data_IF_423193445896
#
_entry.id   IF_423193445896
#
_cell.length_a   1.000
_cell.length_b   1.000
_cell.length_c   1.000
_cell.angle_alpha   90.00
_cell.angle_beta   90.00
_cell.angle_gamma   90.00
#
_symmetry.space_group_name_H-M   'P 1'
#
loop_
_entity.id
_entity.type
_entity.pdbx_description
1 polymer ?
#
# COMPACT_ATOMS: atom_id res chain seq x y z
N UNK A 1 -8.51 -6.43 15.37
CA UNK A 1 -7.20 -5.81 16.24
C UNK A 1 -8.22 -5.81 17.74
N UNK A 2 -7.47 -5.12 19.25
CA UNK A 2 -7.85 -4.98 20.18
C UNK A 2 -7.79 -3.73 20.46
N UNK A 3 -8.65 -3.07 20.56
CA UNK A 3 -8.98 -2.12 20.55
C UNK A 3 -8.54 -0.93 21.65
N UNK A 4 -7.88 -0.19 21.45
CA UNK A 4 -6.93 0.55 22.22
C UNK A 4 -5.98 0.17 22.83
N UNK A 5 -5.34 -0.75 22.69
CA UNK A 5 -3.81 -1.62 22.28
C UNK A 5 -3.12 -1.11 21.78
N UNK A 6 -2.32 -0.90 20.20
CA UNK A 6 -1.83 -0.63 19.29
C UNK A 6 -1.38 0.74 20.05
N UNK A 7 -2.33 1.92 20.23
CA UNK A 7 -2.20 3.25 20.68
C UNK A 7 -1.04 3.19 22.22
N UNK A 8 -0.76 2.10 22.71
CA UNK A 8 -0.53 1.86 24.41
C UNK A 8 0.86 1.72 24.04
N UNK A 9 0.93 0.37 22.85
CA UNK A 9 2.34 -0.46 22.69
C UNK A 9 3.25 0.92 21.53
N UNK A 10 2.77 1.47 20.82
CA UNK A 10 3.00 2.13 19.84
C UNK A 10 3.46 3.82 19.68
N UNK A 11 2.77 4.22 20.55
CA UNK A 11 3.33 5.57 20.58
C UNK A 11 4.70 6.13 21.44
N UNK A 12 4.94 6.98 20.96
CA UNK A 12 6.31 7.00 20.73
C UNK A 12 7.90 6.21 20.64
N UNK A 13 6.81 5.36 19.66
CA UNK A 13 7.89 3.58 19.29
C UNK A 13 7.21 2.85 18.03
N UNK A 14 6.85 3.99 17.01
CA UNK A 14 6.02 3.25 15.69
C UNK A 14 7.10 2.86 14.60
N UNK A 15 8.16 3.86 14.48
CA UNK A 15 9.89 3.32 14.01
C UNK A 15 9.87 1.91 14.08
N UNK A 16 9.73 1.03 15.37
CA UNK A 16 10.46 -0.11 15.08
C UNK A 16 9.28 -1.31 14.52
N UNK A 17 8.01 -0.49 14.31
CA UNK A 17 7.09 -1.68 13.29
C UNK A 17 7.19 -0.88 11.98
N UNK A 18 7.67 -0.28 11.29
CA UNK A 18 8.01 0.13 10.41
C UNK A 18 9.18 -0.20 9.80
N UNK A 19 10.33 -0.05 10.55
CA UNK A 19 11.76 -0.71 10.43
C UNK A 19 11.55 -2.31 10.02
N UNK A 20 11.14 -2.82 11.14
CA UNK A 20 10.41 -4.44 10.52
C UNK A 20 9.54 -4.63 9.49
N UNK A 21 8.47 -3.75 9.25
CA UNK A 21 7.68 -4.12 8.02
C UNK A 21 8.60 -3.55 6.60
N UNK A 22 9.66 -2.47 6.91
CA UNK A 22 10.33 -2.04 5.65
C UNK A 22 10.99 -3.51 4.76
N UNK A 23 11.91 -3.77 5.90
CA UNK A 23 12.92 -4.88 6.12
C UNK A 23 12.52 -6.34 5.49
N UNK A 24 10.70 -6.72 5.96
CA UNK A 24 10.24 -7.69 5.85
C UNK A 24 9.39 -7.42 4.50
N UNK A 25 8.90 -6.73 3.98
CA UNK A 25 7.99 -6.38 2.30
C UNK A 25 8.47 -5.56 1.20
N UNK A 26 9.96 -5.21 1.30
CA UNK A 26 10.95 -4.52 0.40
C UNK A 26 11.78 -5.75 -0.10
N UNK A 27 11.92 -5.49 -1.36
CA UNK A 27 13.35 -6.55 -1.45
C UNK A 27 14.62 -6.39 -1.46
N UNK A 28 15.09 -4.84 -1.36
CA UNK A 28 16.04 -3.98 -0.76
C UNK A 28 15.78 -2.64 -0.09
N UNK A 29 15.49 -2.98 1.11
CA UNK A 29 14.73 -2.00 2.11
C UNK A 29 16.02 -0.79 2.48
N UNK A 30 17.21 -0.96 1.76
CA UNK A 30 18.38 0.55 1.68
C UNK A 30 18.27 1.26 0.80
N UNK A 31 17.09 1.05 0.27
CA UNK A 31 16.29 1.95 -1.16
C UNK A 31 15.99 3.19 -0.16
N UNK A 32 15.38 2.77 0.80
CA UNK A 32 14.74 3.69 1.78
C UNK A 32 15.62 3.97 2.85
N UNK A 33 16.15 5.71 2.70
CA UNK A 33 16.86 6.42 3.43
C UNK A 33 16.19 6.44 5.27
N UNK A 34 16.97 6.62 5.81
CA UNK A 34 16.88 7.09 7.21
C UNK A 34 16.09 8.50 7.22
N UNK A 35 16.17 9.47 6.53
CA UNK A 35 15.15 10.63 5.95
C UNK A 35 13.50 10.24 5.72
N UNK A 36 13.50 9.35 5.15
CA UNK A 36 12.18 8.72 4.58
C UNK A 36 11.37 8.18 6.00
N UNK A 37 12.44 6.97 6.30
CA UNK A 37 11.88 6.04 6.90
C UNK A 37 11.36 7.19 8.61
N UNK A 38 12.04 8.26 9.00
CA UNK A 38 11.85 8.92 9.75
C UNK A 38 10.65 9.67 9.55
N UNK A 39 10.65 10.14 8.12
CA UNK A 39 9.15 10.67 7.51
C UNK A 39 8.13 10.28 7.75
N UNK A 40 8.15 8.97 7.63
CA UNK A 40 7.18 7.96 7.70
C UNK A 40 6.74 7.78 9.10
N UNK A 41 7.36 7.40 10.13
CA UNK A 41 7.13 7.25 11.93
C UNK A 41 6.90 8.40 12.32
N UNK A 42 7.00 9.38 11.98
CA UNK A 42 6.76 11.15 12.83
C UNK A 42 5.18 10.68 12.32
N UNK A 43 4.55 10.43 11.24
CA UNK A 43 3.02 10.78 10.39
C UNK A 43 2.41 9.52 11.51
N UNK A 44 2.66 8.27 11.98
CA UNK A 44 2.46 7.41 13.01
C UNK A 44 2.76 7.36 14.33
N UNK A 45 3.54 8.46 14.92
CA UNK A 45 4.23 8.46 16.56
C UNK A 45 3.34 8.57 17.37
N UNK A 46 1.77 9.50 16.97
CA UNK A 46 0.62 9.94 18.11
C UNK A 46 -0.07 8.67 18.43
N UNK A 47 -0.98 8.78 19.61
CA UNK A 47 -2.07 7.70 19.63
C UNK A 47 -3.03 7.72 18.75
N UNK A 48 -3.55 9.36 18.31
CA UNK A 48 -4.70 9.97 17.35
C UNK A 48 -3.91 9.19 16.04
N UNK A 49 -2.97 9.18 15.59
CA UNK A 49 -2.86 8.59 14.02
C UNK A 49 -2.61 7.02 14.35
N UNK A 50 -2.09 6.54 15.11
CA UNK A 50 -2.21 4.96 15.73
C UNK A 50 -3.73 4.75 15.19
N UNK A 51 -4.50 5.18 16.16
CA UNK A 51 -5.90 4.73 16.02
C UNK A 51 -6.66 5.09 15.02
N UNK A 52 -6.32 5.96 14.26
CA UNK A 52 -6.70 6.56 13.03
C UNK A 52 -6.39 5.02 11.84
N UNK A 53 -4.93 5.16 11.66
CA UNK A 53 -4.01 3.95 10.81
C UNK A 53 -5.09 2.33 11.01
N UNK A 54 -5.17 2.08 12.29
CA UNK A 54 -5.76 0.96 12.87
C UNK A 54 -6.93 0.94 11.84
N UNK A 55 -7.59 2.25 12.47
CA UNK A 55 -9.51 2.36 12.05
C UNK A 55 -9.91 1.89 10.68
N UNK A 56 -8.66 2.07 9.22
CA UNK A 56 -8.72 1.47 8.13
C UNK A 56 -8.94 0.07 7.88
N UNK A 57 -8.45 -0.73 8.79
CA UNK A 57 -8.68 -1.92 9.03
C UNK A 57 -9.46 -2.52 9.60
N UNK A 58 -10.26 -2.05 10.83
CA UNK A 58 -11.05 -2.14 11.37
C UNK A 58 -12.43 -1.36 10.54
N UNK A 59 -12.75 -1.34 9.48
CA UNK A 59 -13.97 -0.92 8.58
C UNK A 59 -13.41 -2.30 7.14
N UNK A 60 -12.97 -2.78 7.21
CA UNK A 60 -12.67 -3.99 6.44
C UNK A 60 -14.25 -4.50 6.35
N UNK A 61 -14.85 -5.02 6.94
CA UNK A 61 -16.34 -6.01 6.97
C UNK A 61 -17.24 -5.06 6.23
N UNK A 62 -17.05 -3.40 6.43
CA UNK A 62 -17.43 -2.79 5.57
C UNK A 62 -17.58 -2.93 4.35
N UNK A 63 -16.33 -2.56 3.61
CA UNK A 63 -15.69 -2.26 2.28
C UNK A 63 -15.83 -3.04 1.96
N UNK A 64 -15.83 -4.45 2.43
CA UNK A 64 -16.34 -6.11 1.14
C UNK A 64 -17.93 -5.80 1.22
N UNK A 65 -18.41 -5.09 2.36
CA UNK A 65 -19.92 -4.79 2.36
C UNK A 65 -20.23 -4.03 1.15
N UNK A 66 -19.52 -3.15 0.78
CA UNK A 66 -19.96 -1.52 0.37
C UNK A 66 -19.20 -2.32 -1.42
N UNK A 67 -18.19 -2.61 -1.59
CA UNK A 67 -17.78 -3.26 -3.04
C UNK A 67 -18.40 -4.28 -3.67
N UNK A 68 -19.15 -4.87 -2.78
CA UNK A 68 -20.44 -5.52 -4.06
C UNK A 68 -21.63 -4.88 -4.34
N UNK A 69 -21.72 -3.64 -3.65
CA UNK A 69 -22.30 -2.80 -4.60
C UNK A 69 -22.12 -1.67 -5.92
N UNK A 70 -20.89 -1.93 -5.70
CA UNK A 70 -20.39 -1.38 -6.77
C UNK A 70 -20.79 -1.38 -8.34
N UNK A 71 -20.96 -0.70 -9.29
CA UNK A 71 -20.34 -0.84 -10.41
C UNK A 71 -18.61 -1.46 -11.42
N UNK A 72 -18.77 -2.28 -12.10
CA UNK A 72 -17.99 -2.17 -12.58
C UNK A 72 -17.06 -0.82 -13.37
N UNK A 73 -15.75 -0.57 -13.07
CA UNK A 73 -15.07 0.64 -13.68
C UNK A 73 -14.94 0.38 -15.31
N UNK A 74 -15.87 1.89 -15.77
CA UNK A 74 -15.65 1.83 -17.10
C UNK A 74 -14.63 2.38 -18.28
N UNK A 75 -13.76 3.64 -16.79
CA UNK A 75 -12.85 4.23 -17.47
C UNK A 75 -11.36 3.10 -17.66
N UNK A 76 -10.85 3.87 -18.54
CA UNK A 76 -9.19 2.99 -18.15
C UNK A 76 -9.09 3.01 -16.85
N UNK A 77 -8.19 2.22 -16.61
CA UNK A 77 -7.84 1.80 -15.02
C UNK A 77 -6.28 1.07 -15.29
N UNK A 78 -4.97 1.60 -14.72
CA UNK A 78 -3.86 1.26 -14.39
C UNK A 78 -3.81 0.51 -13.22
N UNK A 79 -3.33 -0.77 -13.31
CA UNK A 79 -2.89 -1.86 -12.20
C UNK A 79 -1.84 -1.86 -12.24
N UNK A 80 -0.81 -1.69 -10.91
CA UNK A 80 0.64 -1.59 -11.02
C UNK A 80 1.19 -2.20 -9.94
N UNK A 81 1.73 -3.86 -10.14
CA UNK A 81 2.01 -4.91 -9.22
C UNK A 81 3.05 -5.16 -9.01
N UNK A 82 3.30 -5.26 -7.88
CA UNK A 82 5.05 -6.03 -7.48
C UNK A 82 4.81 -7.40 -7.79
N UNK A 83 6.08 -7.88 -7.27
CA UNK A 83 6.41 -9.73 -7.56
C UNK A 83 5.68 -10.12 -6.84
N UNK A 84 5.18 -10.28 -5.72
CA UNK A 84 4.06 -10.44 -4.76
C UNK A 84 2.54 -10.23 -5.16
N UNK A 85 2.18 -8.84 -5.53
CA UNK A 85 1.11 -8.62 -5.75
C UNK A 85 0.44 -8.25 -6.82
N UNK A 86 1.62 -8.85 -8.16
CA UNK A 86 1.06 -8.96 -9.35
C UNK A 86 0.00 -9.82 -10.08
N UNK A 87 0.08 -10.93 -9.23
CA UNK A 87 -0.61 -11.85 -9.85
C UNK A 87 -2.08 -11.99 -9.12
N UNK A 88 -1.74 -11.46 -8.09
CA UNK A 88 -3.19 -11.66 -7.39
C UNK A 88 -3.76 -9.96 -7.60
N UNK A 89 -3.64 -8.95 -8.33
CA UNK A 89 -4.08 -8.33 -9.08
C UNK A 89 -4.66 -8.04 -10.26
N UNK A 90 -4.22 -9.31 -11.09
CA UNK A 90 -4.00 -9.47 -12.29
C UNK A 90 -5.46 -10.63 -12.43
N UNK A 91 -5.49 -11.40 -10.94
CA UNK A 91 -6.47 -12.01 -10.95
C UNK A 91 -7.96 -10.98 -10.63
N UNK A 92 -7.22 -10.25 -9.35
CA UNK A 92 -8.80 -9.59 -8.90
C UNK A 92 -9.48 -8.93 -9.94
N UNK A 93 -8.83 -7.42 -10.25
CA UNK A 93 -8.93 -6.50 -11.27
C UNK A 93 -10.09 -6.45 -11.77
N UNK A 94 -9.74 -7.76 -13.30
CA UNK A 94 -10.97 -7.45 -14.24
C UNK A 94 -12.43 -8.19 -13.40
N UNK A 95 -12.59 -8.01 -12.46
CA UNK A 95 -13.77 -8.61 -12.13
C UNK A 95 -14.29 -6.70 -11.79
N UNK A 96 -13.95 -5.82 -11.50
CA UNK A 96 -14.45 -4.71 -10.72
C UNK A 96 -14.04 -3.20 -11.89
N UNK A 97 -13.08 -4.01 -12.70
CA UNK A 97 -12.81 -2.65 -14.20
C UNK A 97 -12.76 -3.56 -15.33
N UNK A 98 -13.44 -2.97 -16.46
CA UNK A 98 -13.89 -3.20 -17.53
C UNK A 98 -12.90 -3.18 -18.66
N UNK A 99 -12.01 -2.02 -18.63
CA UNK A 99 -10.46 -1.42 -19.71
C UNK A 99 -9.86 -0.91 -18.50
N UNK A 100 -9.09 -2.51 -18.08
CA UNK A 100 -8.20 -2.68 -17.50
C UNK A 100 -6.54 -2.57 -17.88
N UNK A 101 -5.53 -1.80 -17.62
CA UNK A 101 -4.53 -2.30 -18.05
C UNK A 101 -3.15 -2.55 -16.86
N UNK A 102 -2.67 -3.90 -17.27
CA UNK A 102 -1.46 -4.05 -15.79
C UNK A 102 -0.63 -4.00 -16.40
N UNK A 103 0.60 -3.72 -15.00
CA UNK A 103 2.31 -3.47 -15.50
C UNK A 103 2.38 -4.01 -14.17
N UNK A 104 3.48 -4.78 -14.90
CA UNK A 104 4.19 -5.64 -13.19
C UNK A 104 5.82 -4.98 -13.43
N UNK A 105 6.08 -4.44 -12.12
CA UNK A 105 7.04 -4.19 -11.54
C UNK A 105 7.80 -5.51 -10.97
N UNK A 106 8.22 -6.38 -11.33
CA UNK A 106 8.78 -7.51 -10.97
C UNK A 106 10.26 -7.51 -10.13
N UNK A 107 10.58 -6.80 -9.95
CA UNK A 107 12.10 -6.34 -9.18
C UNK A 107 11.73 -5.43 -8.08
N UNK A 108 11.05 -4.94 -7.42
CA UNK A 108 9.92 -4.70 -6.41
C UNK A 108 9.04 -5.39 -5.64
N UNK A 109 9.43 -4.83 -4.45
CA UNK A 109 8.20 -5.59 -3.40
C UNK A 109 7.48 -4.71 -3.54
N UNK A 110 6.90 -4.39 -1.60
CA UNK A 110 5.50 -3.71 -1.27
C UNK A 110 5.65 -2.26 -1.96
N UNK A 111 6.64 -1.58 -1.50
CA UNK A 111 7.01 0.24 -1.37
C UNK A 111 7.65 0.19 -2.99
N UNK A 112 6.56 0.02 -3.84
CA UNK A 112 7.05 0.33 -5.58
C UNK A 112 7.62 1.57 -5.58
N UNK A 113 6.92 2.95 -5.06
CA UNK A 113 7.35 4.52 -5.45
C UNK A 113 8.84 4.48 -4.96
N UNK A 114 9.15 3.87 -3.28
CA UNK A 114 10.56 3.99 -2.87
C UNK A 114 11.73 2.66 -3.72
N UNK A 115 11.26 1.51 -3.68
CA UNK A 115 11.90 0.64 -4.93
C UNK A 115 12.59 0.85 -6.23
N UNK A 116 11.28 1.45 -6.74
CA UNK A 116 11.98 1.58 -8.33
C UNK A 116 10.70 2.84 -8.97
N UNK A 117 10.97 4.11 -8.21
CA UNK A 117 10.92 5.10 -8.79
C UNK A 117 10.27 5.82 -10.12
N UNK A 118 11.45 5.39 -10.80
CA UNK A 118 11.26 5.92 -12.57
C UNK A 118 10.54 4.72 -13.40
N UNK A 119 10.21 3.29 -12.90
CA UNK A 119 9.50 2.41 -13.67
C UNK A 119 7.67 3.07 -13.21
N UNK A 120 7.92 3.17 -11.89
CA UNK A 120 6.03 3.39 -11.50
C UNK A 120 6.39 4.57 -12.30
N UNK A 121 6.83 5.40 -12.60
CA UNK A 121 6.66 7.03 -13.10
C UNK A 121 6.36 7.29 -14.44
N UNK A 122 7.23 6.36 -15.35
CA UNK A 122 7.10 5.83 -16.49
C UNK A 122 5.64 4.52 -16.65
N UNK A 123 5.15 4.18 -15.73
CA UNK A 123 3.85 3.33 -16.48
C UNK A 123 2.78 4.56 -16.36
N UNK A 124 2.89 5.36 -15.01
CA UNK A 124 1.79 6.72 -14.72
C UNK A 124 1.91 7.09 -15.97
N UNK A 125 2.80 8.06 -16.60
CA UNK A 125 3.38 8.73 -17.76
C UNK A 125 2.24 7.94 -18.62
N UNK A 126 3.30 6.78 -19.66
CA UNK A 126 2.36 6.53 -20.46
C UNK A 126 0.83 6.00 -20.33
N UNK A 127 0.10 5.73 -19.44
CA UNK A 127 -1.19 5.76 -18.88
C UNK A 127 -2.11 6.68 -19.27
N UNK A 128 -1.60 7.96 -18.81
CA UNK A 128 -1.58 9.43 -18.96
C UNK A 128 -2.17 10.28 -20.12
N UNK A 129 -0.79 10.12 -21.16
CA UNK A 129 -0.71 9.99 -22.27
C UNK A 129 -1.43 9.78 -23.41
#
# INVERSE_FOLDING_TARGET
QVKGLPEQLLAGRFQYLLDWLFHYVMIDDSKMTPLERNHYAAAYNDAESIRASNAWYQTFSQDIQDAQTYSPLEMPVLGIGSYISYQYMKMGLPHVARNLEMVGILDSGHYLFEEQPEQVLDAVFSFLN
#
